data_IF_078586012591
#
_entry.id   IF_078586012591
#
_cell.length_a   1.000
_cell.length_b   1.000
_cell.length_c   1.000
_cell.angle_alpha   90.00
_cell.angle_beta   90.00
_cell.angle_gamma   90.00
#
_symmetry.space_group_name_H-M   'P 1'
#
loop_
_entity.id
_entity.type
_entity.pdbx_description
1 polymer ?
#
# COMPACT_ATOMS: atom_id res chain seq x y z
N UNK A 1 -3.12 -14.49 -46.33
CA UNK A 1 -2.57 -14.47 -45.17
C UNK A 1 -1.36 -14.17 -44.03
N UNK A 2 -1.06 -13.11 -44.01
CA UNK A 2 0.18 -12.93 -43.52
C UNK A 2 0.15 -11.28 -42.89
N UNK A 3 0.29 -11.55 -41.55
CA UNK A 3 0.15 -10.43 -40.25
C UNK A 3 0.99 -9.62 -40.13
N UNK A 4 1.36 -8.49 -40.87
CA UNK A 4 1.84 -7.19 -41.18
C UNK A 4 2.36 -6.57 -40.00
N UNK A 5 3.21 -6.59 -38.74
CA UNK A 5 3.20 -5.81 -37.45
C UNK A 5 3.58 -4.57 -37.71
N UNK A 6 2.61 -3.43 -36.85
CA UNK A 6 2.17 -2.45 -36.78
C UNK A 6 3.71 -1.45 -36.24
N UNK A 7 4.93 -1.53 -37.76
CA UNK A 7 6.12 -0.62 -37.96
C UNK A 7 5.01 1.06 -38.76
N UNK A 8 5.07 1.97 -37.44
CA UNK A 8 5.10 3.55 -38.51
C UNK A 8 6.03 3.51 -39.19
N UNK A 9 6.14 3.84 -40.72
CA UNK A 9 7.25 4.49 -41.56
C UNK A 9 6.70 6.17 -41.62
N UNK A 10 7.83 6.89 -40.72
CA UNK A 10 7.10 8.16 -41.43
C UNK A 10 9.02 8.26 -41.80
N UNK A 11 8.87 9.16 -43.29
CA UNK A 11 10.02 9.67 -44.07
C UNK A 11 10.33 11.23 -43.18
N UNK A 12 11.64 11.21 -42.83
CA UNK A 12 12.29 12.57 -42.55
C UNK A 12 13.48 12.63 -43.34
N UNK A 13 13.08 14.65 -44.02
CA UNK A 13 13.79 14.42 -44.92
C UNK A 13 14.87 15.21 -44.13
N UNK A 14 16.00 15.22 -44.00
CA UNK A 14 16.89 16.07 -43.09
C UNK A 14 18.09 16.33 -44.60
N UNK A 15 17.86 18.10 -44.64
CA UNK A 15 18.95 18.47 -45.75
C UNK A 15 20.09 18.48 -45.32
N UNK A 16 21.45 17.97 -45.70
CA UNK A 16 22.80 18.68 -45.31
C UNK A 16 23.38 18.15 -46.64
N UNK A 17 23.78 19.37 -47.16
CA UNK A 17 25.50 19.22 -48.02
C UNK A 17 25.26 18.12 -49.14
N UNK A 18 24.42 18.23 -50.18
CA UNK A 18 24.69 17.57 -51.52
C UNK A 18 24.54 15.99 -51.52
N UNK A 19 24.61 15.62 -50.39
CA UNK A 19 24.26 13.69 -51.51
C UNK A 19 23.19 13.29 -49.93
N UNK A 20 21.82 12.96 -50.60
CA UNK A 20 20.55 12.24 -49.85
C UNK A 20 20.82 11.10 -49.91
N UNK A 21 21.29 10.53 -48.65
CA UNK A 21 21.28 9.07 -47.66
C UNK A 21 19.71 8.57 -47.31
N UNK A 22 19.03 7.86 -47.76
CA UNK A 22 17.83 7.53 -47.01
C UNK A 22 18.38 7.18 -45.30
N UNK A 23 17.95 6.90 -44.86
CA UNK A 23 17.92 6.37 -43.43
C UNK A 23 16.74 6.12 -43.09
N UNK A 24 16.63 4.88 -43.59
CA UNK A 24 15.44 4.11 -42.96
C UNK A 24 15.30 3.61 -40.87
N UNK A 25 14.84 4.47 -40.22
CA UNK A 25 14.67 4.41 -38.90
C UNK A 25 13.72 3.61 -38.48
N UNK A 26 13.63 2.42 -38.41
CA UNK A 26 12.89 1.62 -37.59
C UNK A 26 12.75 2.07 -35.77
N UNK A 27 11.57 2.15 -36.16
CA UNK A 27 11.10 2.37 -34.49
C UNK A 27 10.01 1.30 -33.87
N UNK A 28 10.73 0.26 -33.38
CA UNK A 28 9.60 -0.13 -32.58
C UNK A 28 8.87 -0.24 -31.08
N UNK A 29 7.74 -0.35 -31.40
CA UNK A 29 6.64 0.23 -30.56
C UNK A 29 6.99 -0.61 -29.16
N UNK A 30 6.95 0.36 -27.98
CA UNK A 30 7.42 -0.47 -26.70
C UNK A 30 6.38 -1.58 -25.89
N UNK A 31 6.57 -2.37 -25.78
CA UNK A 31 6.10 -3.33 -25.36
C UNK A 31 4.97 -2.82 -24.36
N UNK A 32 4.06 -3.56 -24.09
CA UNK A 32 3.09 -3.16 -22.92
C UNK A 32 3.40 -3.55 -21.08
N UNK A 33 4.76 -3.88 -21.04
CA UNK A 33 5.25 -4.49 -19.98
C UNK A 33 4.80 -3.42 -18.44
N UNK A 34 4.63 -2.44 -18.56
CA UNK A 34 4.43 -1.73 -17.20
C UNK A 34 2.99 -1.71 -15.97
N UNK A 35 1.70 -2.53 -17.16
CA UNK A 35 0.25 -2.44 -16.89
C UNK A 35 0.54 -3.47 -15.89
N UNK A 36 1.06 -4.54 -15.93
CA UNK A 36 1.01 -6.35 -15.59
C UNK A 36 1.53 -6.28 -14.20
N UNK A 37 3.20 -5.42 -14.51
CA UNK A 37 3.90 -5.43 -13.27
C UNK A 37 3.37 -4.37 -12.42
N UNK A 38 2.49 -3.28 -12.23
CA UNK A 38 1.75 -2.78 -11.29
C UNK A 38 0.56 -2.98 -10.81
N UNK A 39 -0.22 -3.79 -11.54
CA UNK A 39 -1.86 -4.72 -10.93
C UNK A 39 -1.14 -5.73 -9.75
N UNK A 40 0.15 -6.55 -10.36
CA UNK A 40 0.59 -7.04 -9.54
C UNK A 40 1.06 -7.03 -8.33
N UNK A 41 1.75 -6.05 -7.93
CA UNK A 41 2.60 -5.09 -7.12
C UNK A 41 1.53 -4.68 -6.17
N UNK A 42 0.30 -4.30 -6.66
CA UNK A 42 -0.43 -4.12 -5.90
C UNK A 42 -1.60 -4.63 -5.49
N UNK A 43 -1.78 -5.58 -5.72
CA UNK A 43 -2.06 -7.06 -5.49
C UNK A 43 -1.59 -7.67 -4.45
N UNK A 44 -0.29 -7.35 -4.34
CA UNK A 44 0.51 -8.11 -3.51
C UNK A 44 0.55 -7.28 -2.09
N UNK A 45 0.46 -5.53 -1.83
CA UNK A 45 0.01 -4.90 -1.22
C UNK A 45 -1.05 -4.58 -0.51
N UNK A 46 -2.10 -5.18 -1.16
CA UNK A 46 -3.69 -5.16 -0.88
C UNK A 46 -3.23 -6.82 0.08
N UNK A 47 -3.07 -7.71 -0.09
CA UNK A 47 -2.98 -8.47 0.73
C UNK A 47 -1.52 -8.40 2.02
N UNK A 48 -0.71 -7.94 2.08
CA UNK A 48 -0.34 -7.35 3.23
C UNK A 48 -0.80 -6.34 4.04
N UNK A 49 -1.37 -5.50 3.55
CA UNK A 49 -2.97 -4.53 4.08
C UNK A 49 -3.72 -5.11 4.78
N UNK A 50 -4.28 -6.23 4.34
CA UNK A 50 -5.63 -7.27 4.57
C UNK A 50 -4.50 -7.49 6.12
N UNK A 51 -3.56 -8.36 5.52
CA UNK A 51 -2.85 -8.65 6.98
C UNK A 51 -2.27 -8.28 7.85
N UNK A 52 -1.82 -7.44 8.08
CA UNK A 52 -1.91 -6.44 8.66
C UNK A 52 -2.98 -5.63 9.56
N UNK A 53 -4.13 -5.88 8.95
CA UNK A 53 -5.38 -5.35 9.52
C UNK A 53 -5.72 -6.21 10.73
N UNK A 54 -5.41 -7.95 10.52
CA UNK A 54 -5.67 -8.84 11.03
C UNK A 54 -5.09 -8.60 12.62
N UNK A 55 -3.94 -8.85 12.71
CA UNK A 55 -2.53 -8.26 13.16
C UNK A 55 -3.29 -7.46 14.41
N UNK A 56 -3.47 -5.98 13.78
CA UNK A 56 -4.36 -4.76 14.44
C UNK A 56 -5.45 -5.53 15.47
N UNK A 57 -6.03 -6.11 15.11
CA UNK A 57 -7.08 -6.42 15.81
C UNK A 57 -7.22 -7.33 16.64
N UNK A 58 -6.31 -8.32 16.57
CA UNK A 58 -5.83 -9.39 17.71
C UNK A 58 -4.96 -8.73 18.93
N UNK A 59 -4.42 -7.23 18.38
CA UNK A 59 -3.58 -6.86 19.54
C UNK A 59 -4.34 -5.84 20.31
N UNK A 60 -6.03 -5.15 19.57
CA UNK A 60 -7.13 -4.54 20.39
C UNK A 60 -6.98 -5.50 21.42
N UNK A 61 -7.42 -6.80 20.97
CA UNK A 61 -8.12 -7.99 22.01
C UNK A 61 -7.13 -7.80 22.70
N UNK A 62 -5.91 -8.25 22.37
CA UNK A 62 -4.99 -7.73 23.66
C UNK A 62 -5.33 -7.02 24.78
N UNK A 63 -4.78 -6.06 24.20
CA UNK A 63 -4.71 -4.69 25.16
C UNK A 63 -6.44 -4.46 25.69
N UNK A 64 -7.65 -4.49 25.38
CA UNK A 64 -8.58 -5.06 25.88
C UNK A 64 -8.82 -5.73 27.55
N UNK A 65 -8.00 -6.99 27.18
CA UNK A 65 -8.01 -8.13 28.04
C UNK A 65 -6.95 -7.87 29.30
N UNK A 66 -6.38 -6.91 28.74
CA UNK A 66 -4.94 -6.14 30.14
C UNK A 66 -5.90 -5.30 30.30
N UNK A 67 -6.62 -4.46 29.47
CA UNK A 67 -7.04 -3.13 30.26
C UNK A 67 -8.39 -3.45 31.46
N UNK A 68 -8.84 -4.92 30.74
CA UNK A 68 -10.03 -5.11 32.07
C UNK A 68 -9.33 -6.08 33.22
N UNK A 69 -8.10 -6.36 33.20
CA UNK A 69 -7.39 -6.69 34.80
C UNK A 69 -7.45 -5.91 35.80
N UNK A 70 -7.13 -4.53 34.62
CA UNK A 70 -6.37 -3.58 35.49
C UNK A 70 -7.97 -2.80 36.09
N UNK A 71 -9.14 -3.02 35.47
CA UNK A 71 -10.31 -2.21 36.16
C UNK A 71 -10.57 -3.43 36.88
N UNK A 72 -10.28 -4.54 37.35
CA UNK A 72 -10.67 -5.72 38.24
C UNK A 72 -10.12 -5.72 39.02
N UNK A 73 -8.66 -5.22 39.50
CA UNK A 73 -8.20 -5.13 40.80
C UNK A 73 -8.61 -3.52 40.94
N UNK A 74 -8.92 -3.03 40.81
CA UNK A 74 -9.15 -1.37 40.98
C UNK A 74 -10.20 -1.19 42.00
N UNK A 75 -11.18 -1.74 42.92
CA UNK A 75 -11.62 -1.88 44.07
C UNK A 75 -10.65 -2.37 45.31
N UNK A 76 -9.88 -1.62 45.72
CA UNK A 76 -8.82 -2.02 46.94
C UNK A 76 -7.77 -1.73 46.27
N UNK A 77 -7.01 -1.12 45.35
CA UNK A 77 -5.95 -0.66 44.86
C UNK A 77 -4.95 -0.15 46.09
N UNK A 78 -3.80 -0.57 46.75
CA UNK A 78 -2.79 0.50 47.23
C UNK A 78 -2.55 1.32 46.64
N UNK A 79 -2.44 1.63 45.23
CA UNK A 79 -2.02 3.02 44.16
C UNK A 79 -2.90 3.05 43.12
N UNK A 80 -4.16 3.82 43.85
CA UNK A 80 -5.26 4.05 42.80
C UNK A 80 -4.75 5.38 41.70
N UNK A 81 -3.65 5.63 41.68
CA UNK A 81 -2.93 6.76 40.51
C UNK A 81 -2.47 5.99 39.98
N UNK A 82 -1.69 5.26 39.95
CA UNK A 82 -0.65 4.52 39.00
C UNK A 82 -1.56 3.27 38.38
N UNK A 83 -2.61 3.04 38.74
CA UNK A 83 -3.61 2.25 38.32
C UNK A 83 -4.56 2.95 37.05
N UNK A 84 -4.78 4.31 37.55
CA UNK A 84 -5.28 5.11 36.62
C UNK A 84 -4.55 5.60 35.43
N UNK A 85 -3.47 6.01 35.26
CA UNK A 85 -2.14 5.84 34.32
C UNK A 85 -2.15 4.96 33.50
N UNK A 86 -1.88 3.82 33.76
CA UNK A 86 -1.88 3.02 33.30
C UNK A 86 -3.49 2.26 32.63
N UNK A 87 -4.28 2.52 33.24
CA UNK A 87 -5.39 2.28 32.14
C UNK A 87 -5.57 3.36 30.76
N UNK A 88 -5.27 4.81 31.58
CA UNK A 88 -5.07 6.07 30.21
C UNK A 88 -4.28 5.35 29.27
N UNK A 89 -3.32 4.66 29.54
CA UNK A 89 -2.39 4.40 28.74
C UNK A 89 -2.79 2.82 27.76
N UNK A 90 -3.38 2.15 28.30
CA UNK A 90 -4.50 1.33 26.99
C UNK A 90 -5.07 1.87 26.58
N UNK A 91 -6.25 3.06 27.34
CA UNK A 91 -7.00 3.63 26.17
C UNK A 91 -6.61 4.34 25.15
N UNK A 92 -5.16 4.73 25.31
CA UNK A 92 -4.79 5.67 24.06
C UNK A 92 -4.25 4.84 23.09
N UNK A 93 -3.81 3.56 23.41
CA UNK A 93 -2.90 2.44 22.28
C UNK A 93 -4.37 1.61 21.79
N UNK A 94 -4.97 1.42 22.34
CA UNK A 94 -6.01 0.71 21.51
C UNK A 94 -7.19 1.99 21.01
N UNK A 95 -7.01 2.94 21.23
CA UNK A 95 -7.27 4.04 19.97
C UNK A 95 -6.36 4.26 18.82
N UNK A 96 -5.04 4.53 18.89
CA UNK A 96 -4.36 4.32 18.01
C UNK A 96 -3.86 3.47 16.93
N UNK A 97 -4.60 2.19 17.91
CA UNK A 97 -4.37 1.31 17.06
C UNK A 97 -6.06 0.93 16.13
N UNK A 98 -7.02 1.27 16.40
CA UNK A 98 -8.14 1.66 15.77
C UNK A 98 -7.92 2.67 14.64
N UNK A 99 -7.14 3.24 14.45
CA UNK A 99 -6.99 4.65 13.93
C UNK A 99 -6.04 4.24 12.67
N UNK A 100 -5.21 3.31 13.07
CA UNK A 100 -4.29 2.37 12.10
C UNK A 100 -5.13 1.69 11.05
N UNK A 101 -6.26 0.63 11.49
CA UNK A 101 -6.91 0.10 10.78
C UNK A 101 -7.77 1.08 10.13
N UNK A 102 -8.49 1.62 10.77
CA UNK A 102 -9.22 2.97 9.83
C UNK A 102 -8.28 3.43 9.01
N UNK A 103 -7.02 3.75 8.82
CA UNK A 103 -6.56 4.48 8.27
C UNK A 103 -5.59 3.69 6.53
N UNK A 104 -5.71 2.20 6.93
CA UNK A 104 -5.49 1.40 6.38
C UNK A 104 -6.74 0.65 5.53
N UNK A 105 -7.98 0.55 6.00
CA UNK A 105 -9.50 0.44 5.31
C UNK A 105 -9.61 1.33 4.35
N UNK A 106 -9.61 2.44 4.62
CA UNK A 106 -9.31 4.12 3.63
C UNK A 106 -8.56 4.09 2.69
N UNK A 107 -7.62 3.35 2.54
CA UNK A 107 -6.30 3.08 1.57
C UNK A 107 -6.47 2.14 0.31
N UNK A 108 -7.78 0.92 1.32
CA UNK A 108 -7.98 -0.01 0.17
C UNK A 108 -9.46 0.16 -0.63
N UNK A 109 -10.00 1.47 -0.06
CA UNK A 109 -11.14 1.79 -0.99
C UNK A 109 -11.07 2.90 -1.75
N UNK A 110 -9.78 3.35 -2.07
CA UNK A 110 -9.67 3.87 -3.53
C UNK A 110 -8.88 3.02 -4.40
#
# INVERSE_FOLDING_TARGET
MADENGIVVKPAIVKQDGNTTEIEIHIEKPAEPEREQTEAAEAAQDKRRKSLTEVLYKQIDILEREQKKIASGYEGSNNPKAARSENLAFAKQITETANAIISIKRRNTK
#
